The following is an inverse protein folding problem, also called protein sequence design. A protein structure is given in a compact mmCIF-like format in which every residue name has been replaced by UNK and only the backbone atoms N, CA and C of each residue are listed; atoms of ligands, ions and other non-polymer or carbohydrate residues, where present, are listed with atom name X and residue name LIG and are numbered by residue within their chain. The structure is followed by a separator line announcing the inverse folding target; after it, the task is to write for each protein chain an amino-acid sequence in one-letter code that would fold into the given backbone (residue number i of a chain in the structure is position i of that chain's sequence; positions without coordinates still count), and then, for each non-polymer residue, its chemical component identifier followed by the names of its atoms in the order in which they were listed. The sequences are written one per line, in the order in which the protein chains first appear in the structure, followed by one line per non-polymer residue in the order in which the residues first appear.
data_IF_270844673678
#
_entry.id   IF_270844673678
#
_cell.length_a   1.000
_cell.length_b   1.000
_cell.length_c   1.000
_cell.angle_alpha   90.00
_cell.angle_beta   90.00
_cell.angle_gamma   90.00
#
_symmetry.space_group_name_H-M   'P 1'
#
loop_
_entity.id
_entity.type
_entity.pdbx_description
1 polymer ?
#
# COMPACT_ATOMS: atom_id res chain seq x y z
N UNK A 1 60.74 18.37 -12.88
CA UNK A 1 60.51 16.41 -12.36
C UNK A 1 59.18 16.53 -12.50
N UNK A 2 58.60 16.03 -13.75
CA UNK A 2 57.57 15.60 -14.40
C UNK A 2 57.14 13.98 -13.86
N UNK A 3 56.11 13.86 -13.18
CA UNK A 3 56.01 12.47 -12.61
C UNK A 3 55.56 11.46 -13.61
N UNK A 4 56.51 10.40 -14.26
CA UNK A 4 56.50 9.49 -15.55
C UNK A 4 55.17 8.88 -15.12
N UNK A 5 53.82 8.74 -15.41
CA UNK A 5 52.97 7.57 -15.18
C UNK A 5 52.46 7.22 -16.65
N UNK A 6 52.47 5.92 -16.37
CA UNK A 6 52.57 5.10 -17.27
C UNK A 6 50.67 5.04 -18.15
N UNK A 7 50.39 4.50 -19.37
CA UNK A 7 49.55 4.57 -20.61
C UNK A 7 48.56 4.13 -19.40
N UNK A 8 47.70 4.84 -18.93
CA UNK A 8 46.49 4.77 -18.29
C UNK A 8 46.28 5.28 -17.16
N UNK A 9 47.19 5.88 -16.94
CA UNK A 9 46.82 6.49 -15.65
C UNK A 9 47.12 8.20 -15.33
N UNK A 10 47.10 9.02 -14.77
CA UNK A 10 47.08 10.66 -14.57
C UNK A 10 47.67 10.78 -13.03
N UNK A 11 48.46 11.92 -13.42
CA UNK A 11 49.25 12.06 -12.53
C UNK A 11 48.46 13.67 -11.51
N UNK A 12 47.96 13.24 -10.09
CA UNK A 12 47.09 14.19 -9.07
C UNK A 12 47.52 13.85 -7.95
N UNK A 13 47.59 15.30 -7.63
CA UNK A 13 48.76 15.33 -6.35
C UNK A 13 49.90 14.68 -6.10
N UNK A 14 50.83 14.60 -6.97
CA UNK A 14 51.83 13.96 -6.70
C UNK A 14 52.13 12.26 -7.24
N UNK A 15 51.19 11.58 -7.46
CA UNK A 15 50.66 10.32 -7.15
C UNK A 15 50.17 9.80 -8.67
N UNK A 16 50.42 8.65 -9.29
CA UNK A 16 49.90 8.22 -10.46
C UNK A 16 48.25 7.26 -9.73
N UNK A 17 47.33 8.03 -10.45
CA UNK A 17 46.08 7.47 -10.57
C UNK A 17 45.37 7.23 -11.80
N UNK A 18 44.60 5.62 -11.92
CA UNK A 18 44.01 5.55 -13.11
C UNK A 18 43.26 6.30 -13.53
N UNK A 19 42.76 6.11 -14.85
CA UNK A 19 41.66 7.01 -16.21
C UNK A 19 40.68 6.62 -15.58
N UNK A 20 39.80 6.75 -15.11
CA UNK A 20 37.99 6.39 -14.83
C UNK A 20 37.65 6.35 -16.19
N UNK A 21 37.11 5.51 -16.69
CA UNK A 21 35.89 5.30 -17.81
C UNK A 21 34.70 5.81 -17.60
N UNK A 22 34.63 6.24 -18.63
CA UNK A 22 32.79 7.17 -18.79
C UNK A 22 31.87 5.55 -18.26
N UNK A 23 31.65 5.69 -17.48
CA UNK A 23 30.16 4.63 -16.82
C UNK A 23 29.33 4.21 -17.68
N UNK A 24 29.07 2.84 -17.54
CA UNK A 24 27.79 1.75 -18.10
C UNK A 24 26.92 2.77 -17.46
N UNK A 25 25.66 3.05 -18.21
CA UNK A 25 24.39 3.88 -18.46
C UNK A 25 23.90 2.18 -17.68
N UNK A 26 23.53 2.68 -16.79
CA UNK A 26 22.41 1.57 -15.97
C UNK A 26 21.50 1.28 -15.82
N UNK A 27 20.38 0.95 -15.92
CA UNK A 27 18.82 1.18 -15.92
C UNK A 27 18.26 1.61 -16.94
N UNK A 28 17.65 1.08 -18.35
CA UNK A 28 16.33 1.93 -19.02
C UNK A 28 15.26 1.47 -18.41
N UNK A 29 14.35 2.33 -17.56
CA UNK A 29 12.89 2.23 -17.51
C UNK A 29 12.07 2.48 -18.60
N UNK A 30 12.34 1.54 -19.37
CA UNK A 30 10.88 1.29 -20.58
C UNK A 30 9.94 0.47 -19.85
N UNK A 31 9.34 0.78 -19.24
CA UNK A 31 8.03 0.52 -19.11
C UNK A 31 6.90 0.64 -19.60
N UNK A 32 6.62 0.46 -20.73
CA UNK A 32 5.79 0.54 -21.84
C UNK A 32 4.64 -0.15 -21.04
N UNK A 33 3.71 0.47 -20.63
CA UNK A 33 2.32 1.00 -20.21
C UNK A 33 1.82 -0.89 -20.94
N UNK A 34 1.57 -1.68 -20.16
CA UNK A 34 0.90 -2.85 -20.85
C UNK A 34 -0.45 -2.32 -19.29
N UNK A 35 -1.92 -2.66 -19.77
CA UNK A 35 -3.32 -1.90 -19.33
C UNK A 35 -3.69 -3.06 -18.31
N UNK A 36 -3.19 -4.20 -17.24
CA UNK A 36 -3.16 -4.49 -16.22
C UNK A 36 -1.97 -4.53 -15.24
N UNK A 37 -1.96 -3.03 -14.82
CA UNK A 37 -1.65 -3.04 -13.58
C UNK A 37 -1.87 -3.12 -12.42
N UNK A 38 -1.43 -4.24 -11.88
CA UNK A 38 -1.71 -4.68 -10.77
C UNK A 38 -1.91 -3.64 -9.55
N UNK A 39 -2.19 -2.66 -9.30
CA UNK A 39 -2.72 -2.04 -8.40
C UNK A 39 -2.35 -2.00 -6.87
N UNK A 40 -0.82 -1.04 -6.34
CA UNK A 40 -0.20 -1.69 -5.32
C UNK A 40 -1.46 -1.49 -4.06
N UNK A 41 -1.43 -1.81 -3.04
CA UNK A 41 -2.40 -1.85 -1.70
C UNK A 41 -3.12 0.19 -1.60
N UNK A 42 -1.68 0.90 -1.50
CA UNK A 42 -1.91 2.30 -1.61
C UNK A 42 -2.51 3.07 -2.64
N UNK A 43 -1.91 2.07 -3.78
CA UNK A 43 -2.82 2.91 -5.49
C UNK A 43 -4.29 2.53 -5.32
N UNK A 44 -4.49 1.56 -4.86
CA UNK A 44 -5.96 1.11 -4.74
C UNK A 44 -6.66 2.04 -3.48
N UNK A 45 -6.03 2.29 -2.26
CA UNK A 45 -6.43 2.76 -1.20
C UNK A 45 -6.95 4.36 -2.09
N UNK A 46 -5.63 4.86 -2.12
CA UNK A 46 -5.83 6.18 -2.83
C UNK A 46 -6.79 6.39 -3.98
N UNK A 47 -6.87 5.72 -5.06
CA UNK A 47 -7.81 5.80 -6.10
C UNK A 47 -9.26 5.56 -5.14
N UNK A 48 -9.87 4.81 -4.58
CA UNK A 48 -10.73 4.63 -3.91
C UNK A 48 -11.34 6.40 -2.83
N UNK A 49 -9.87 6.98 -2.73
CA UNK A 49 -9.91 8.17 -1.77
C UNK A 49 -10.83 8.94 -3.24
N UNK A 50 -10.29 9.16 -3.88
CA UNK A 50 -10.47 9.64 -5.49
C UNK A 50 -12.00 9.41 -6.01
N UNK A 51 -12.29 8.53 -5.90
CA UNK A 51 -13.68 7.86 -6.20
C UNK A 51 -14.70 8.57 -5.49
N UNK A 52 -14.75 8.43 -4.26
CA UNK A 52 -15.27 8.92 -3.04
C UNK A 52 -15.40 10.21 -2.85
N UNK A 53 -14.55 10.96 -3.75
CA UNK A 53 -14.60 12.53 -3.77
C UNK A 53 -14.05 13.03 -2.18
N UNK A 54 -12.81 12.19 -1.45
CA UNK A 54 -12.76 12.86 -0.33
C UNK A 54 -11.90 14.24 -0.67
N UNK A 55 -11.74 15.05 0.20
CA UNK A 55 -11.70 16.52 -0.17
C UNK A 55 -10.13 16.86 -0.23
N UNK A 56 -9.34 17.50 -0.59
CA UNK A 56 -8.03 17.62 -0.65
C UNK A 56 -7.62 17.61 0.78
N UNK A 57 -7.91 18.11 1.97
CA UNK A 57 -7.29 18.53 3.02
C UNK A 57 -7.51 16.95 3.71
N UNK A 58 -8.09 16.30 3.32
CA UNK A 58 -7.99 14.64 3.61
C UNK A 58 -7.47 13.84 3.12
N UNK A 59 -6.96 13.78 1.77
CA UNK A 59 -6.19 13.28 0.80
C UNK A 59 -4.67 12.67 1.48
N UNK A 60 -4.14 13.14 2.55
CA UNK A 60 -3.20 13.30 2.63
C UNK A 60 -3.15 11.82 3.94
N UNK A 61 -5.00 11.16 4.03
CA UNK A 61 -4.73 10.27 5.23
C UNK A 61 -4.94 8.82 3.93
N UNK A 62 -4.85 9.16 2.31
CA UNK A 62 -5.26 8.04 1.39
C UNK A 62 -3.79 7.32 1.70
N UNK A 63 -3.46 6.45 2.66
CA UNK A 63 -2.38 5.81 2.27
C UNK A 63 -2.17 5.30 3.86
N UNK A 64 -2.26 3.99 3.89
CA UNK A 64 -1.93 3.14 5.03
C UNK A 64 -0.54 3.20 6.16
N UNK A 65 -0.11 4.37 5.07
CA UNK A 65 1.51 4.78 6.24
C UNK A 65 1.17 6.63 7.05
N UNK A 66 0.60 7.40 6.44
CA UNK A 66 -0.48 8.23 6.98
C UNK A 66 -1.43 8.27 7.61
N UNK A 67 -1.78 6.71 7.05
CA UNK A 67 -3.27 6.99 7.94
C UNK A 67 -2.92 6.23 9.86
N UNK A 68 -2.80 7.11 10.63
CA UNK A 68 -2.27 6.63 12.06
C UNK A 68 -3.29 6.97 13.01
N UNK A 69 -3.42 6.75 13.85
CA UNK A 69 -3.78 6.92 15.87
C UNK A 69 -4.12 8.64 15.63
N UNK A 70 -2.86 9.35 14.82
CA UNK A 70 -2.41 10.53 15.79
C UNK A 70 -3.40 11.50 14.64
N UNK A 71 -3.11 11.05 12.88
CA UNK A 71 -3.90 11.69 12.53
C UNK A 71 -5.52 11.74 12.54
N UNK A 72 -5.82 10.27 12.38
CA UNK A 72 -6.93 10.16 12.73
C UNK A 72 -7.77 10.94 14.49
N UNK A 73 -6.93 10.68 15.34
CA UNK A 73 -7.26 11.42 16.25
C UNK A 73 -7.02 13.17 16.31
N UNK A 74 -6.01 13.56 15.50
CA UNK A 74 -6.52 15.05 15.03
C UNK A 74 -7.55 15.75 14.12
N UNK A 75 -8.02 14.69 13.10
CA UNK A 75 -9.21 14.83 12.69
C UNK A 75 -10.38 14.70 13.55
N UNK A 76 -10.76 14.45 14.58
CA UNK A 76 -11.56 13.87 15.62
C UNK A 76 -12.05 15.13 16.28
N UNK A 77 -10.77 15.27 16.88
CA UNK A 77 -10.88 16.81 17.73
C UNK A 77 -10.90 17.81 17.11
N UNK A 78 -11.31 17.57 15.50
CA UNK A 78 -10.66 19.24 14.73
C UNK A 78 -9.66 20.45 15.09
N UNK A 79 -8.48 19.40 15.31
CA UNK A 79 -7.19 19.94 14.91
C UNK A 79 -6.73 20.23 13.57
N UNK A 80 -6.99 19.05 12.28
CA UNK A 80 -6.67 18.79 11.24
C UNK A 80 -7.66 19.90 10.56
N UNK A 81 -7.20 20.02 9.04
CA UNK A 81 -8.19 20.89 8.24
C UNK A 81 -8.97 19.78 7.45
N UNK A 82 -9.15 18.94 7.64
CA UNK A 82 -9.60 17.34 7.17
C UNK A 82 -11.35 17.23 8.34
N UNK A 83 -12.26 17.34 7.68
CA UNK A 83 -13.32 17.13 8.16
C UNK A 83 -13.75 15.99 8.69
N UNK A 84 -14.28 15.72 9.90
CA UNK A 84 -14.68 13.98 10.19
C UNK A 84 -15.81 13.95 9.54
N UNK A 85 -16.63 14.42 8.78
CA UNK A 85 -17.65 13.26 7.64
C UNK A 85 -16.75 12.78 6.46
N UNK A 86 -15.50 13.54 6.27
CA UNK A 86 -14.68 12.84 4.94
C UNK A 86 -13.62 11.31 5.58
N UNK A 87 -13.85 11.32 7.14
CA UNK A 87 -12.86 10.47 7.54
C UNK A 87 -14.01 8.76 7.53
N UNK A 88 -15.01 9.12 7.70
CA UNK A 88 -15.89 7.79 7.27
C UNK A 88 -15.39 7.57 5.61
N UNK A 89 -15.34 8.02 5.01
CA UNK A 89 -14.94 7.60 3.10
C UNK A 89 -13.50 7.17 3.56
N UNK A 90 -12.98 7.66 4.26
CA UNK A 90 -11.22 7.46 3.74
C UNK A 90 -10.96 6.04 4.79
N UNK A 91 -11.56 5.63 6.18
CA UNK A 91 -11.51 4.66 6.68
C UNK A 91 -12.38 3.37 5.87
N UNK A 92 -13.50 3.35 4.85
CA UNK A 92 -14.26 2.51 3.95
C UNK A 92 -13.41 2.12 3.31
N UNK A 93 -12.39 3.16 2.32
CA UNK A 93 -11.54 2.69 1.47
C UNK A 93 -10.31 1.93 2.05
N UNK A 94 -9.75 2.33 3.26
CA UNK A 94 -8.88 1.43 3.50
C UNK A 94 -9.20 -0.21 4.29
N UNK A 95 -10.23 -0.25 4.57
CA UNK A 95 -11.05 -1.05 4.93
C UNK A 95 -11.54 -2.34 3.34
N UNK A 96 -11.08 -1.69 2.70
CA UNK A 96 -11.28 -2.07 1.06
C UNK A 96 -13.31 -2.44 1.06
N UNK A 97 -14.37 -1.68 2.22
CA UNK A 97 -15.20 -2.18 1.80
C UNK A 97 -15.62 -3.91 2.28
N UNK A 98 -14.59 -4.02 3.45
CA UNK A 98 -14.95 -5.51 3.46
C UNK A 98 -14.58 -5.99 5.20
N UNK A 99 -15.31 -7.19 6.13
CA UNK A 99 -15.56 -7.27 6.96
C UNK A 99 -14.31 -7.79 7.67
N UNK A 100 -13.44 -7.19 8.75
CA UNK A 100 -12.09 -7.54 9.55
C UNK A 100 -12.59 -8.00 10.68
N UNK A 101 -14.18 -8.32 11.13
CA UNK A 101 -14.42 -8.62 12.57
C UNK A 101 -13.17 -9.60 13.24
N UNK A 102 -13.03 -11.04 12.44
CA UNK A 102 -12.30 -11.94 12.67
C UNK A 102 -11.06 -11.71 12.98
N UNK A 103 -9.94 -10.69 12.30
CA UNK A 103 -9.17 -10.54 12.32
C UNK A 103 -8.98 -9.54 13.60
N UNK A 104 -9.97 -8.71 13.28
CA UNK A 104 -10.21 -8.08 15.31
C UNK A 104 -10.30 -8.65 15.99
N UNK A 105 -10.92 -9.96 16.57
CA UNK A 105 -11.37 -10.37 17.40
C UNK A 105 -9.66 -11.07 17.76
N UNK A 106 -8.88 -11.67 16.98
CA UNK A 106 -7.35 -12.05 16.80
C UNK A 106 -6.63 -11.45 17.54
N UNK A 107 -7.02 -9.72 17.26
CA UNK A 107 -6.18 -8.58 17.50
C UNK A 107 -6.55 -7.98 19.22
N UNK A 108 -7.19 -8.91 19.77
CA UNK A 108 -7.80 -8.67 21.30
C UNK A 108 -8.61 -7.21 21.26
N UNK A 109 -9.52 -6.30 20.09
CA UNK A 109 -9.86 -5.66 19.82
C UNK A 109 -11.42 -5.53 20.39
N UNK A 110 -11.52 -4.46 21.50
CA UNK A 110 -12.73 -4.99 22.58
C UNK A 110 -13.99 -4.81 21.45
N UNK A 111 -15.34 -5.97 21.80
CA UNK A 111 -16.39 -5.81 21.19
C UNK A 111 -17.16 -4.63 20.68
N UNK A 112 -17.28 -3.78 21.70
CA UNK A 112 -17.71 -2.32 21.11
C UNK A 112 -17.30 -1.35 20.33
N UNK A 113 -15.57 -2.22 19.65
CA UNK A 113 -15.27 -1.44 19.37
C UNK A 113 -14.96 -2.03 17.37
N UNK A 114 -16.02 -3.06 17.13
CA UNK A 114 -16.22 -4.48 16.28
C UNK A 114 -16.61 -3.61 14.57
N UNK A 115 -17.83 -2.45 15.59
CA UNK A 115 -17.92 -1.27 14.19
C UNK A 115 -17.28 -0.87 13.12
N UNK A 116 -15.54 -0.86 13.96
CA UNK A 116 -14.65 -0.05 12.72
C UNK A 116 -13.85 -0.76 11.99
N UNK A 117 -14.16 -2.53 12.37
CA UNK A 117 -13.79 -3.52 12.03
C UNK A 117 -14.77 -3.83 10.54
N UNK A 118 -16.06 -3.82 10.90
CA UNK A 118 -16.96 -4.23 10.02
C UNK A 118 -17.13 -2.89 8.90
N UNK A 119 -16.65 -2.88 7.61
CA UNK A 119 -17.13 -2.28 6.75
C UNK A 119 -17.69 -2.78 5.28
N UNK A 120 -17.93 -4.38 5.58
CA UNK A 120 -18.76 -5.21 4.30
C UNK A 120 -20.44 -5.17 4.37
N UNK A 121 -20.79 -3.80 4.65
CA UNK A 121 -22.50 -3.98 4.27
C UNK A 121 -22.85 -2.84 3.91
N UNK A 122 -24.14 -2.55 3.76
CA UNK A 122 -24.91 -1.49 3.79
C UNK A 122 -25.32 -0.77 4.81
N UNK A 123 -25.21 -1.31 5.49
CA UNK A 123 -25.30 -0.54 7.44
C UNK A 123 -24.65 0.51 7.06
N UNK A 124 -25.66 1.47 7.90
CA UNK A 124 -24.60 2.96 8.21
C UNK A 124 -23.33 3.12 8.25
N UNK A 125 -22.59 3.59 7.64
CA UNK A 125 -21.08 3.28 7.77
C UNK A 125 -21.03 3.85 8.67
N UNK A 126 -20.45 3.47 10.20
CA UNK A 126 -20.57 4.00 11.34
C UNK A 126 -20.33 5.27 11.41
N UNK A 127 -21.24 6.24 11.66
CA UNK A 127 -20.02 7.99 11.65
C UNK A 127 -18.97 7.80 12.69
N UNK A 128 -17.79 8.06 11.98
CA UNK A 128 -16.74 8.37 12.96
C UNK A 128 -16.67 9.60 13.39
N UNK A 129 -17.47 9.29 14.76
CA UNK A 129 -17.63 10.31 15.74
C UNK A 129 -17.07 10.66 17.25
N UNK A 130 -17.40 11.28 17.97
CA UNK A 130 -16.60 11.69 19.02
C UNK A 130 -16.86 10.62 20.14
N UNK A 131 -17.90 9.76 19.71
CA UNK A 131 -18.08 8.69 20.55
C UNK A 131 -17.36 7.12 20.53
N UNK A 132 -16.50 7.58 19.27
CA UNK A 132 -15.76 6.36 19.13
C UNK A 132 -14.02 7.11 19.81
N UNK A 133 -13.69 7.77 20.29
CA UNK A 133 -12.65 8.28 20.86
C UNK A 133 -12.24 7.18 21.55
N UNK A 134 -13.08 6.01 22.22
CA UNK A 134 -12.28 5.20 23.43
C UNK A 134 -11.92 3.74 22.18
N UNK A 135 -12.48 4.30 21.18
CA UNK A 135 -11.62 3.15 20.16
C UNK A 135 -10.47 3.18 19.28
N UNK A 136 -10.40 4.90 19.35
CA UNK A 136 -9.02 5.43 18.44
C UNK A 136 -7.82 4.63 19.07
N UNK A 137 -8.10 4.79 20.39
CA UNK A 137 -6.78 3.88 21.25
C UNK A 137 -5.96 2.26 20.05
N UNK A 138 -6.89 1.69 19.58
CA UNK A 138 -6.69 0.60 18.86
C UNK A 138 -7.16 0.67 17.46
N UNK A 139 -6.58 1.85 16.47
CA UNK A 139 -6.77 2.19 15.57
C UNK A 139 -5.84 1.94 14.60
N UNK A 140 -4.60 1.41 14.97
CA UNK A 140 -3.48 0.85 14.33
C UNK A 140 -3.57 -0.25 14.23
N UNK A 141 -4.15 -0.88 15.27
CA UNK A 141 -4.56 -2.28 15.42
C UNK A 141 -5.14 -2.67 14.69
N UNK A 142 -6.56 -1.96 14.49
CA UNK A 142 -7.76 -2.12 13.48
C UNK A 142 -6.65 -2.12 12.00
N UNK A 143 -6.36 -1.47 11.75
CA UNK A 143 -5.40 -0.66 10.34
C UNK A 143 -4.44 -1.97 9.59
N UNK A 144 -4.09 -2.61 10.74
CA UNK A 144 -3.07 -3.78 10.40
C UNK A 144 -4.11 -4.80 9.87
N UNK A 145 -5.25 -5.18 10.57
CA UNK A 145 -6.08 -6.12 9.51
C UNK A 145 -6.50 -5.84 8.08
N UNK A 146 -6.56 -4.44 8.01
CA UNK A 146 -6.84 -4.15 6.99
C UNK A 146 -5.52 -3.92 5.61
N UNK A 147 -4.73 -3.57 6.15
CA UNK A 147 -3.15 -3.67 5.31
C UNK A 147 -2.91 -5.19 5.37
N UNK A 148 -3.17 -6.24 6.29
CA UNK A 148 -3.36 -7.77 5.95
C UNK A 148 -3.51 -7.86 4.66
N UNK A 149 -4.79 -7.97 4.96
CA UNK A 149 -6.45 -8.18 3.79
C UNK A 149 -5.38 -7.60 2.42
N UNK A 150 -5.27 -6.15 2.23
CA UNK A 150 -5.03 -5.68 1.99
C UNK A 150 -3.84 -6.07 0.67
N UNK A 151 -2.85 -6.55 1.38
CA UNK A 151 -1.55 -7.30 0.52
C UNK A 151 -2.09 -8.62 0.12
N UNK A 152 -2.85 -9.36 1.46
CA UNK A 152 -3.43 -10.97 0.18
C UNK A 152 -4.21 -10.96 -0.56
N UNK A 153 -4.92 -9.86 -1.14
CA UNK A 153 -5.64 -9.63 -2.34
C UNK A 153 -4.59 -9.37 -3.47
N UNK A 154 -3.63 -8.62 -3.39
CA UNK A 154 -2.47 -8.17 -4.04
C UNK A 154 -1.92 -9.02 -4.35
N UNK A 155 -0.83 -9.64 -3.90
CA UNK A 155 -0.52 -10.82 -3.94
C UNK A 155 -1.42 -12.31 -4.47
N UNK A 156 -2.59 -12.67 -4.57
CA UNK A 156 -3.68 -13.51 -5.12
C UNK A 156 -3.99 -13.29 -6.40
N UNK A 157 -3.72 -11.54 -6.79
CA UNK A 157 -4.00 -11.10 -7.70
C UNK A 157 -2.98 -11.29 -8.65
N UNK A 158 -1.52 -10.56 -7.69
CA UNK A 158 -0.28 -10.96 -8.57
C UNK A 158 -0.33 -12.70 -8.92
N UNK A 159 -0.38 -13.34 -8.53
CA UNK A 159 -0.14 -14.89 -9.09
C UNK A 159 -1.12 -15.17 -10.25
N UNK A 160 -2.30 -14.85 -9.86
CA UNK A 160 -3.41 -15.76 -10.79
C UNK A 160 -3.05 -14.39 -12.59
N UNK A 161 -2.41 -13.51 -12.03
CA UNK A 161 -1.93 -12.70 -13.38
C UNK A 161 -0.69 -13.07 -14.03
N UNK A 162 0.43 -13.74 -13.00
CA UNK A 162 1.44 -14.46 -13.27
C UNK A 162 0.80 -15.87 -14.28
N UNK A 163 0.15 -16.34 -13.50
CA UNK A 163 -0.59 -17.97 -14.11
C UNK A 163 -1.10 -17.76 -15.37
N UNK A 164 -1.46 -16.34 -15.69
CA UNK A 164 -2.39 -16.29 -17.38
C UNK A 164 -1.14 -15.75 -17.97
N UNK A 165 0.50 -16.02 -17.70
CA UNK A 165 1.57 -15.61 -18.42
C UNK A 165 2.08 -16.69 -18.97
N UNK A 166 1.68 -17.71 -18.76
CA UNK A 166 2.48 -19.17 -18.94
C UNK A 166 1.64 -20.07 -20.24
N UNK A 167 2.27 -20.41 -21.44
CA UNK A 167 1.28 -20.73 -22.51
C UNK A 167 1.96 -22.35 -22.35
N UNK A 168 1.69 -23.13 -21.50
CA UNK A 168 1.30 -24.58 -21.63
C UNK A 168 0.79 -25.30 -20.24
N UNK A 169 -1.01 -25.51 -20.45
CA UNK A 169 -0.62 -27.14 -19.89
C UNK A 169 -2.02 -27.34 -20.65
N UNK A 170 -1.68 -28.20 -21.44
CA UNK A 170 -2.53 -29.52 -22.64
C UNK A 170 -2.78 -30.72 -21.62
N UNK A 171 -3.81 -30.63 -21.00
CA UNK A 171 -4.15 -31.81 -20.68
C UNK A 171 -4.39 -32.83 -21.39
N UNK A 172 -2.87 -33.77 -21.36
CA UNK A 172 -3.18 -34.90 -21.73
C UNK A 172 -3.51 -36.23 -20.42
N UNK A 173 -5.26 -35.92 -20.61
CA UNK A 173 -5.32 -37.19 -19.95
C UNK A 173 -4.79 -38.46 -20.40
N UNK A 174 -3.78 -38.91 -19.49
CA UNK A 174 -3.71 -40.39 -19.03
C UNK A 174 -4.98 -41.27 -18.95
N UNK A 175 -5.32 -41.79 -19.17
CA UNK A 175 -6.65 -42.93 -18.43
C UNK A 175 -5.63 -44.02 -18.21
N UNK A 176 -5.30 -44.48 -17.34
CA UNK A 176 -4.91 -45.67 -16.51
C UNK A 176 -6.75 -46.60 -16.87
N UNK A 177 -6.91 -47.44 -17.26
CA UNK A 177 -7.87 -48.47 -17.02
C UNK A 177 -7.58 -49.56 -18.16
N UNK A 178 -7.71 -51.02 -17.42
CA UNK A 178 -7.29 -52.40 -17.52
C UNK A 178 -8.41 -52.51 -18.96
#
# INVERSE_FOLDING_TARGET
MGCPCGAGFMCMRGGCVARAAAGTKTFKDDVSKSEFTQSTPDEHFSTCCHLLDVPSSCTGLCSYSSYSTEEVSAVLLQQSQCQPDSLQKVHFCAARGTNHTECCVRSFIPQQCHSFCDQGGENDVDKLSLAHLQCVHYFNDIKTCFVEYANSEYFEGYRESSQLTDPQSEDTSLGAAF
#
